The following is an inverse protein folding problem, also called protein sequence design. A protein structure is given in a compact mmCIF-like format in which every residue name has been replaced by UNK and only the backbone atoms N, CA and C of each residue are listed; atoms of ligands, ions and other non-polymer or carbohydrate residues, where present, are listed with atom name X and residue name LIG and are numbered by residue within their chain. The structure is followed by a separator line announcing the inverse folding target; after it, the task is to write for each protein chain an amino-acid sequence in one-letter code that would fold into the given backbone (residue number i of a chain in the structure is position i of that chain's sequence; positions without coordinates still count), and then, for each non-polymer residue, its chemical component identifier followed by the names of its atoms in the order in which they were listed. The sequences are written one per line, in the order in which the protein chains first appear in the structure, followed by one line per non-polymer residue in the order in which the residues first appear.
data_IF_706021621651
#
_entry.id   IF_706021621651
#
_cell.length_a   1.000
_cell.length_b   1.000
_cell.length_c   1.000
_cell.angle_alpha   90.00
_cell.angle_beta   90.00
_cell.angle_gamma   90.00
#
_symmetry.space_group_name_H-M   'P 1'
#
loop_
_entity.id
_entity.type
_entity.pdbx_description
1 polymer ?
#
# COMPACT_ATOMS: atom_id res chain seq x y z
N UNK A 1 -39.82 -15.07 -13.84
CA UNK A 1 -39.34 -15.85 -13.11
C UNK A 1 -37.87 -14.97 -12.93
N UNK A 2 -37.85 -14.64 -11.44
CA UNK A 2 -36.08 -13.84 -11.12
C UNK A 2 -35.70 -14.71 -10.63
N UNK A 3 -34.22 -14.68 -11.80
CA UNK A 3 -33.08 -15.28 -11.18
C UNK A 3 -32.58 -14.78 -9.97
N UNK A 4 -32.65 -14.98 -8.58
CA UNK A 4 -31.89 -14.63 -8.35
C UNK A 4 -30.36 -15.25 -7.89
N UNK A 5 -29.72 -14.65 -8.69
CA UNK A 5 -28.07 -15.21 -8.04
C UNK A 5 -27.78 -15.06 -6.77
N UNK A 6 -27.30 -16.12 -6.73
CA UNK A 6 -26.92 -15.94 -4.81
C UNK A 6 -25.09 -15.84 -4.84
N UNK A 7 -24.76 -14.57 -4.04
CA UNK A 7 -23.28 -14.48 -4.46
C UNK A 7 -22.54 -15.09 -3.08
N UNK A 8 -22.83 -15.79 -2.26
CA UNK A 8 -22.49 -16.15 -0.76
C UNK A 8 -21.57 -17.80 -0.99
N UNK A 9 -21.83 -18.37 -2.13
CA UNK A 9 -21.08 -19.84 -1.66
C UNK A 9 -18.99 -19.53 -1.63
N UNK A 10 -18.76 -18.73 -3.04
CA UNK A 10 -17.91 -18.47 -3.16
C UNK A 10 -17.02 -17.84 -2.44
N UNK A 11 -17.25 -16.81 -1.47
CA UNK A 11 -16.51 -16.31 -0.16
C UNK A 11 -16.24 -17.07 0.81
N UNK A 12 -17.06 -18.19 0.89
CA UNK A 12 -16.16 -18.99 1.98
C UNK A 12 -15.44 -20.12 1.99
N UNK A 13 -15.45 -20.48 0.47
CA UNK A 13 -14.32 -21.44 0.07
C UNK A 13 -12.90 -20.75 -0.12
N UNK A 14 -13.00 -19.46 -0.89
CA UNK A 14 -12.24 -18.64 -0.74
C UNK A 14 -11.33 -18.24 0.45
N UNK A 15 -12.37 -18.08 1.58
CA UNK A 15 -11.39 -17.29 3.25
C UNK A 15 -11.12 -18.95 4.19
N UNK A 16 -11.62 -20.21 3.70
CA UNK A 16 -10.90 -20.71 3.97
C UNK A 16 -9.78 -21.59 3.35
N UNK A 17 -9.41 -21.25 2.59
CA UNK A 17 -7.89 -21.61 1.79
C UNK A 17 -7.08 -20.32 2.03
N UNK A 18 -7.75 -18.85 2.19
CA UNK A 18 -6.75 -18.01 2.63
C UNK A 18 -6.76 -17.93 4.09
N UNK A 19 -7.53 -18.07 5.22
CA UNK A 19 -7.07 -18.66 6.57
C UNK A 19 -5.91 -19.43 6.78
N UNK A 20 -6.13 -20.48 6.17
CA UNK A 20 -5.29 -21.53 5.87
C UNK A 20 -3.98 -20.80 5.89
N UNK A 21 -3.37 -19.95 4.86
CA UNK A 21 -2.04 -19.30 4.85
C UNK A 21 -2.12 -17.87 5.53
N UNK A 22 -3.00 -17.17 5.82
CA UNK A 22 -2.89 -16.15 6.31
C UNK A 22 -2.87 -16.48 8.07
N UNK A 23 -3.18 -16.94 8.41
CA UNK A 23 -4.25 -17.60 9.50
C UNK A 23 -5.30 -16.98 10.05
N UNK A 24 -6.10 -16.37 11.04
CA UNK A 24 -7.30 -16.54 11.61
C UNK A 24 -7.54 -14.75 10.88
N UNK A 25 -8.51 -14.96 9.79
CA UNK A 25 -9.23 -13.76 9.55
C UNK A 25 -10.56 -13.08 9.61
N UNK A 26 -10.26 -12.30 9.93
CA UNK A 26 -11.76 -11.11 10.83
C UNK A 26 -12.72 -10.28 9.76
N UNK A 27 -13.47 -10.06 9.21
CA UNK A 27 -14.00 -8.66 8.95
C UNK A 27 -14.04 -7.47 9.65
N UNK A 28 -13.34 -6.74 8.60
CA UNK A 28 -12.50 -5.02 9.26
C UNK A 28 -13.57 -3.93 8.07
N UNK A 29 -14.41 -3.42 9.16
CA UNK A 29 -14.92 -2.28 8.66
C UNK A 29 -14.10 -0.66 7.91
N UNK A 30 -13.33 -0.47 9.29
CA UNK A 30 -12.02 0.40 8.40
C UNK A 30 -10.81 -0.08 9.05
N UNK A 31 -9.74 1.19 9.03
CA UNK A 31 -8.52 1.17 9.52
C UNK A 31 -8.49 2.69 10.11
N UNK A 32 -8.36 2.85 11.47
CA UNK A 32 -7.64 4.33 11.90
C UNK A 32 -6.19 4.58 12.30
N UNK A 33 -6.13 5.90 12.19
CA UNK A 33 -5.01 6.44 12.96
C UNK A 33 -4.93 7.95 13.07
N UNK A 34 -4.05 8.52 14.01
CA UNK A 34 -3.93 9.69 13.92
C UNK A 34 -2.66 10.34 14.04
N UNK A 35 -2.29 11.48 12.60
CA UNK A 35 -0.89 11.97 12.75
C UNK A 35 -1.30 13.15 11.93
N UNK A 36 -0.54 14.19 12.34
CA UNK A 36 -0.12 15.33 12.90
C UNK A 36 -1.31 16.47 13.32
N UNK A 37 -2.20 15.38 13.81
CA UNK A 37 -3.18 16.59 14.58
C UNK A 37 -4.58 16.07 13.55
N UNK A 38 -4.24 15.27 13.24
CA UNK A 38 -5.77 14.47 12.22
C UNK A 38 -6.09 13.44 12.59
N UNK A 39 -7.07 13.28 12.07
CA UNK A 39 -7.97 11.63 12.45
C UNK A 39 -7.96 11.24 10.97
N UNK A 40 -7.43 9.83 10.28
CA UNK A 40 -7.12 9.34 9.53
C UNK A 40 -7.96 7.79 9.09
N UNK A 41 -9.08 7.88 8.51
CA UNK A 41 -9.75 6.52 8.12
C UNK A 41 -10.04 6.12 7.04
N UNK A 42 -9.62 4.66 7.06
CA UNK A 42 -9.67 4.00 5.70
C UNK A 42 -11.00 3.21 5.79
N UNK A 43 -12.00 3.44 5.84
CA UNK A 43 -13.20 2.58 5.42
C UNK A 43 -13.10 1.62 4.01
N UNK A 44 -13.50 0.06 4.66
CA UNK A 44 -13.28 -1.02 3.57
C UNK A 44 -13.36 -1.03 2.25
N UNK A 45 -13.85 0.37 1.98
CA UNK A 45 -14.21 0.27 0.03
C UNK A 45 -13.07 1.33 -0.12
N UNK A 46 -11.74 1.47 0.15
CA UNK A 46 -10.78 1.79 -0.67
C UNK A 46 -10.72 3.35 -0.50
N UNK A 47 -11.56 4.05 0.00
CA UNK A 47 -11.64 5.76 0.36
C UNK A 47 -10.68 6.34 1.91
N UNK A 48 -9.80 7.32 1.24
CA UNK A 48 -9.28 8.02 2.31
C UNK A 48 -10.52 9.22 3.09
N UNK A 49 -10.12 9.05 4.52
CA UNK A 49 -11.19 10.20 5.29
C UNK A 49 -10.06 10.42 5.99
N UNK A 50 -10.31 11.97 5.88
CA UNK A 50 -9.59 13.07 7.12
C UNK A 50 -10.66 13.68 7.69
N UNK A 51 -11.06 13.99 9.34
CA UNK A 51 -11.64 14.10 10.10
C UNK A 51 -13.09 14.27 9.21
N UNK A 52 -13.44 13.11 8.62
CA UNK A 52 -14.89 12.80 8.24
C UNK A 52 -14.97 13.09 6.78
N UNK A 53 -14.04 13.71 6.46
CA UNK A 53 -14.05 14.36 4.87
C UNK A 53 -13.52 13.53 3.72
N UNK A 54 -14.06 12.76 3.15
CA UNK A 54 -13.60 12.23 1.53
C UNK A 54 -12.45 12.91 0.66
N UNK A 55 -11.25 12.50 1.22
CA UNK A 55 -9.95 13.20 0.23
C UNK A 55 -9.20 12.25 -0.65
N UNK A 56 -9.67 11.07 -0.95
CA UNK A 56 -9.36 10.49 -1.90
C UNK A 56 -10.52 8.82 -1.98
N UNK A 57 -11.01 8.86 -3.46
CA UNK A 57 -11.97 7.86 -4.11
C UNK A 57 -11.30 6.95 -4.71
N UNK A 58 -10.69 5.66 -4.64
CA UNK A 58 -10.71 4.71 -5.59
C UNK A 58 -12.03 3.71 -6.05
N UNK A 59 -11.94 2.98 -7.04
CA UNK A 59 -13.28 2.03 -7.53
C UNK A 59 -13.26 1.30 -6.36
N UNK A 60 -14.61 0.92 -5.91
CA UNK A 60 -14.91 0.36 -4.77
C UNK A 60 -14.39 -1.42 -5.24
N UNK A 61 -13.36 -1.56 -4.48
CA UNK A 61 -13.32 -2.98 -4.43
C UNK A 61 -12.93 -3.15 -2.62
N UNK A 62 -13.93 -4.04 -2.27
CA UNK A 62 -14.25 -4.63 -0.83
C UNK A 62 -12.74 -5.61 -1.01
N UNK A 63 -12.17 -4.58 0.45
CA UNK A 63 -11.16 -5.52 1.13
C UNK A 63 -11.04 -5.90 2.74
N UNK A 64 -12.45 -5.97 3.03
CA UNK A 64 -12.95 -5.94 4.09
C UNK A 64 -12.57 -7.10 5.36
N UNK A 65 -11.23 -7.49 5.51
CA UNK A 65 -10.84 -8.19 6.13
C UNK A 65 -9.31 -7.97 7.12
N UNK A 66 -9.16 -8.79 7.86
CA UNK A 66 -7.73 -8.42 8.15
C UNK A 66 -6.52 -8.56 7.92
N UNK A 67 -6.31 -9.51 6.74
CA UNK A 67 -5.19 -10.19 6.15
C UNK A 67 -4.80 -8.95 5.90
N UNK A 68 -5.67 -8.08 4.97
CA UNK A 68 -4.96 -6.91 4.47
C UNK A 68 -4.53 -6.25 5.33
N UNK A 69 -3.99 -4.90 4.95
CA UNK A 69 -3.22 -4.41 6.20
C UNK A 69 -3.29 -2.50 5.67
N UNK A 70 -3.30 -1.76 6.58
CA UNK A 70 -3.00 -0.36 6.70
C UNK A 70 -1.62 0.05 7.76
N UNK A 71 -1.24 0.80 6.89
CA UNK A 71 0.04 1.63 7.53
C UNK A 71 0.38 2.64 7.27
N UNK A 72 0.99 4.06 8.55
CA UNK A 72 1.50 5.13 8.07
C UNK A 72 2.61 5.95 8.63
N UNK A 73 3.30 6.30 7.71
CA UNK A 73 4.33 7.05 7.90
C UNK A 73 4.41 8.48 8.21
N UNK A 74 4.84 9.62 9.00
CA UNK A 74 4.93 10.83 8.98
C UNK A 74 6.37 11.11 8.70
N UNK A 75 6.16 12.33 7.73
CA UNK A 75 7.35 12.60 7.56
C UNK A 75 7.60 14.40 7.69
N UNK A 76 8.63 14.98 7.63
CA UNK A 76 8.64 16.71 8.13
C UNK A 76 7.18 17.53 6.87
N UNK A 77 6.82 17.27 6.11
CA UNK A 77 5.97 17.47 5.06
C UNK A 77 5.05 16.83 4.46
N UNK A 78 4.56 15.64 5.16
CA UNK A 78 3.61 14.27 4.25
C UNK A 78 3.64 13.95 5.24
N UNK A 79 2.17 12.83 5.12
CA UNK A 79 2.04 11.79 5.87
C UNK A 79 1.50 10.62 4.77
N UNK A 80 2.18 9.53 4.71
CA UNK A 80 2.32 8.73 3.76
C UNK A 80 1.55 7.42 3.97
N UNK A 81 0.85 6.85 3.41
CA UNK A 81 -0.70 6.05 3.89
C UNK A 81 -0.23 4.86 2.81
N UNK A 82 0.40 3.72 3.21
CA UNK A 82 0.27 2.22 2.55
C UNK A 82 -0.96 1.95 2.67
N UNK A 83 -1.82 1.07 2.27
CA UNK A 83 -3.02 -0.19 2.20
C UNK A 83 -2.31 -1.22 1.27
N UNK A 84 -1.99 -2.35 1.76
CA UNK A 84 -1.80 -3.72 1.59
C UNK A 84 -2.77 -4.83 1.62
N UNK A 85 -3.29 -4.91 0.12
CA UNK A 85 -3.75 -6.01 -0.05
C UNK A 85 -3.49 -7.28 -0.53
N UNK A 86 -3.31 -8.19 0.47
CA UNK A 86 -2.36 -9.61 0.33
C UNK A 86 -2.84 -10.83 -0.18
N UNK A 87 -2.30 -11.77 -0.88
CA UNK A 87 -2.73 -13.14 -0.72
C UNK A 87 -2.08 -14.03 0.29
N UNK A 88 -1.59 -13.54 1.18
CA UNK A 88 -0.89 -14.08 2.25
C UNK A 88 0.57 -15.07 1.95
N UNK A 89 0.57 -15.27 0.55
CA UNK A 89 1.85 -15.87 0.36
C UNK A 89 2.89 -15.52 -0.10
N UNK A 90 2.88 -14.17 -1.04
CA UNK A 90 4.10 -13.66 -1.67
C UNK A 90 3.70 -12.29 -1.86
N UNK A 91 2.50 -12.06 -2.61
CA UNK A 91 2.40 -10.79 -3.33
C UNK A 91 1.12 -9.93 -3.04
N UNK A 92 1.66 -8.35 -2.19
CA UNK A 92 0.50 -7.44 -2.06
C UNK A 92 0.05 -6.25 -3.30
N UNK A 93 -0.90 -6.51 -3.42
CA UNK A 93 -1.35 -4.72 -4.17
C UNK A 93 -1.22 -3.98 -3.04
N UNK A 94 -0.36 -2.61 -3.55
CA UNK A 94 -0.76 -1.61 -2.66
C UNK A 94 -0.93 -0.90 -3.27
N UNK A 95 -2.03 -0.07 -2.39
CA UNK A 95 -2.22 1.39 -3.03
C UNK A 95 -1.78 2.68 -1.76
N UNK A 96 -1.51 3.54 -2.30
CA UNK A 96 -0.41 4.57 -1.61
C UNK A 96 -1.04 5.94 -1.77
N UNK A 97 -1.04 6.38 -0.69
CA UNK A 97 -1.83 7.70 -0.37
C UNK A 97 -0.52 8.94 0.59
N UNK A 98 -0.42 9.80 -0.39
CA UNK A 98 0.05 11.00 0.20
C UNK A 98 -0.27 12.46 0.60
N UNK A 99 -0.64 12.62 2.06
CA UNK A 99 -1.31 13.72 2.13
C UNK A 99 0.02 14.82 2.93
N UNK A 100 -0.90 16.00 2.42
CA UNK A 100 0.34 16.86 2.64
C UNK A 100 -0.22 17.23 4.53
N UNK A 101 0.34 17.79 5.33
CA UNK A 101 -0.19 18.39 7.37
C UNK A 101 -1.19 18.53 7.20
N UNK A 102 -2.05 19.32 5.83
CA UNK A 102 -3.18 20.09 6.63
C UNK A 102 -4.49 18.78 6.03
N UNK A 103 -4.24 17.20 5.45
CA UNK A 103 -4.69 16.38 5.33
C UNK A 103 -5.30 16.74 4.01
N UNK A 104 -4.77 17.19 2.63
CA UNK A 104 -5.31 17.24 1.69
C UNK A 104 -4.35 16.15 0.59
N UNK A 105 -5.34 15.79 0.35
CA UNK A 105 -4.65 14.81 -0.92
C UNK A 105 -3.56 15.34 -2.12
N UNK A 106 -2.28 14.74 -1.72
CA UNK A 106 -1.24 15.48 -2.96
C UNK A 106 -0.85 14.08 -4.31
N UNK A 107 -0.94 13.18 -4.12
CA UNK A 107 -0.84 11.94 -4.44
C UNK A 107 -1.53 10.80 -4.19
N UNK A 108 -1.47 10.15 -5.41
CA UNK A 108 -1.86 8.08 -5.28
C UNK A 108 -1.36 7.61 -5.97
N UNK A 109 -1.17 6.52 -5.91
CA UNK A 109 -0.63 5.44 -6.78
C UNK A 109 -0.73 4.03 -6.02
N UNK A 110 -0.98 3.04 -7.10
CA UNK A 110 -1.12 1.70 -7.54
C UNK A 110 0.46 0.85 -7.30
N UNK A 111 1.03 0.11 -6.54
CA UNK A 111 2.26 -0.21 -6.67
C UNK A 111 2.12 -2.18 -6.26
N UNK A 112 2.77 -2.52 -6.89
CA UNK A 112 3.16 -3.71 -6.82
C UNK A 112 4.11 -3.97 -5.37
N UNK A 113 3.74 -4.99 -4.50
CA UNK A 113 4.84 -4.89 -3.22
C UNK A 113 5.04 -6.53 -2.97
N UNK A 114 6.12 -6.63 -2.53
CA UNK A 114 6.42 -7.67 -1.44
C UNK A 114 5.86 -6.98 0.45
N UNK A 115 5.02 -8.35 0.37
CA UNK A 115 4.59 -8.29 1.68
C UNK A 115 5.37 -7.60 2.95
N UNK A 116 6.57 -7.99 2.91
CA UNK A 116 7.26 -7.55 4.29
C UNK A 116 9.00 -6.76 3.98
N UNK A 117 9.40 -6.44 2.95
CA UNK A 117 11.07 -6.13 2.49
C UNK A 117 10.58 -4.95 1.66
N UNK A 118 9.64 -4.20 1.63
CA UNK A 118 9.31 -3.15 1.17
C UNK A 118 9.43 -1.68 2.05
N UNK A 119 9.99 -0.10 1.06
CA UNK A 119 10.31 0.34 1.83
C UNK A 119 9.91 1.86 0.97
N UNK A 120 9.46 2.99 1.62
CA UNK A 120 9.68 4.37 1.03
C UNK A 120 10.99 5.16 1.61
N UNK A 121 11.79 5.56 0.62
CA UNK A 121 13.25 6.61 1.40
C UNK A 121 13.12 7.81 0.31
N UNK A 122 13.34 8.70 1.34
CA UNK A 122 13.01 10.36 1.04
C UNK A 122 14.67 10.52 0.12
N UNK A 123 14.49 10.72 -0.86
CA UNK A 123 16.01 11.56 -1.56
C UNK A 123 15.51 13.09 -1.83
N UNK A 124 16.35 13.91 -2.41
CA UNK A 124 16.43 15.06 -2.31
C UNK A 124 15.39 15.32 -3.49
N UNK A 125 14.46 14.79 -4.56
CA UNK A 125 14.39 15.30 -5.57
C UNK A 125 12.76 14.25 -4.85
N UNK A 126 12.25 13.65 -3.99
CA UNK A 126 11.11 13.29 -3.57
C UNK A 126 11.24 11.86 -2.65
N UNK A 127 10.28 11.28 -2.75
CA UNK A 127 9.57 9.98 -2.23
C UNK A 127 9.94 9.05 -3.03
N UNK A 128 10.83 7.70 -2.94
CA UNK A 128 11.32 6.64 -3.69
C UNK A 128 10.94 5.36 -3.06
N UNK A 129 9.91 5.03 -3.81
CA UNK A 129 9.69 3.00 -3.10
C UNK A 129 10.55 2.30 -4.09
N UNK A 130 10.82 1.44 -3.19
CA UNK A 130 11.28 0.51 -3.53
C UNK A 130 11.23 -0.93 -2.99
N UNK A 131 11.27 -2.22 -3.48
CA UNK A 131 10.93 -3.51 -2.92
C UNK A 131 11.67 -4.63 -3.28
N UNK A 132 12.11 -5.49 -2.13
CA UNK A 132 12.58 -6.79 -2.64
C UNK A 132 12.86 -7.42 -4.08
N UNK A 133 11.05 -7.32 -4.50
CA UNK A 133 10.94 -7.89 -5.64
C UNK A 133 11.42 -7.70 -6.97
N UNK A 134 12.17 -6.26 -6.78
CA UNK A 134 13.02 -5.57 -8.21
C UNK A 134 14.34 -6.37 -8.04
N UNK A 135 14.87 -6.84 -7.12
CA UNK A 135 15.64 -7.55 -7.21
C UNK A 135 15.86 -9.22 -7.28
N UNK A 136 14.85 -9.39 -7.39
CA UNK A 136 14.34 -11.12 -7.28
C UNK A 136 14.47 -11.59 -8.72
N UNK A 137 15.43 -12.69 -9.09
CA UNK A 137 15.60 -13.09 -10.23
C UNK A 137 14.26 -13.74 -10.97
N UNK A 138 13.30 -13.87 -10.60
CA UNK A 138 12.13 -14.36 -10.94
C UNK A 138 11.44 -12.86 -11.76
N UNK A 139 11.68 -12.10 -10.95
CA UNK A 139 11.01 -10.53 -11.89
C UNK A 139 11.25 -10.42 -13.06
N UNK A 140 10.09 -10.55 -13.80
CA UNK A 140 10.11 -10.49 -15.68
C UNK A 140 10.73 -9.06 -16.16
N UNK A 141 10.60 -8.15 -14.67
CA UNK A 141 10.79 -6.72 -15.36
C UNK A 141 12.80 -6.15 -15.47
N UNK A 142 12.86 -7.06 -14.55
CA UNK A 142 14.77 -7.21 -15.01
C UNK A 142 15.23 -7.39 -15.83
N UNK A 143 15.90 -6.04 -15.97
CA UNK A 143 16.85 -6.49 -17.39
C UNK A 143 18.31 -6.09 -16.86
N UNK A 144 19.42 -6.65 -17.74
CA UNK A 144 20.75 -6.98 -17.47
C UNK A 144 21.62 -5.71 -17.11
N UNK A 145 21.69 -5.38 -15.91
CA UNK A 145 22.46 -4.91 -14.47
C UNK A 145 21.63 -3.36 -14.70
N UNK A 146 20.57 -3.66 -14.77
CA UNK A 146 19.23 -2.12 -14.44
C UNK A 146 18.17 -3.40 -13.81
N UNK A 147 18.00 -2.56 -12.67
CA UNK A 147 16.19 -2.41 -12.13
C UNK A 147 15.38 -1.36 -11.89
N UNK A 148 14.35 -1.20 -11.17
CA UNK A 148 13.61 0.17 -11.44
C UNK A 148 13.08 0.02 -9.56
N UNK A 149 12.87 1.43 -9.64
CA UNK A 149 12.25 2.10 -8.64
C UNK A 149 10.88 3.07 -9.22
N UNK A 150 9.89 3.02 -7.98
CA UNK A 150 9.20 4.26 -8.21
C UNK A 150 9.08 5.74 -7.78
N UNK A 151 9.17 6.91 -8.34
CA UNK A 151 9.64 7.81 -8.02
C UNK A 151 8.27 8.82 -7.64
N UNK A 152 8.09 9.16 -6.49
CA UNK A 152 7.49 10.24 -6.27
C UNK A 152 7.73 11.71 -6.29
N UNK A 153 8.44 12.56 -7.16
CA UNK A 153 8.83 13.78 -7.70
C UNK A 153 8.24 14.75 -6.75
N UNK A 154 8.58 15.96 -6.29
CA UNK A 154 8.21 16.85 -5.82
C UNK A 154 6.75 17.69 -6.47
N UNK A 155 5.95 17.64 -5.97
CA UNK A 155 4.61 18.50 -6.48
C UNK A 155 4.18 17.10 -7.74
N UNK A 156 4.37 16.31 -8.38
CA UNK A 156 4.00 15.41 -8.94
C UNK A 156 2.97 14.41 -7.94
N UNK A 157 1.71 14.31 -8.60
CA UNK A 157 0.05 13.87 -8.54
C UNK A 157 0.49 11.95 -8.08
N UNK A 158 1.62 11.32 -8.93
CA UNK A 158 1.14 10.23 -8.97
C UNK A 158 3.11 9.51 -8.90
N UNK A 159 3.49 8.39 -8.53
CA UNK A 159 4.82 7.72 -8.96
C UNK A 159 4.96 7.73 -10.08
N UNK A 160 5.98 7.53 -10.80
CA UNK A 160 6.02 6.74 -11.36
C UNK A 160 7.57 6.18 -11.73
N UNK A 161 7.36 4.64 -12.67
CA UNK A 161 8.41 4.14 -12.56
C UNK A 161 9.99 4.42 -13.81
N UNK A 162 11.38 4.42 -12.71
CA UNK A 162 12.58 5.33 -12.71
C UNK A 162 13.47 3.79 -13.15
N UNK A 163 14.44 3.66 -14.31
CA UNK A 163 15.30 3.16 -14.44
C UNK A 163 16.50 3.26 -14.13
N UNK A 164 16.97 2.58 -12.99
CA UNK A 164 18.02 2.33 -12.26
C UNK A 164 19.09 1.26 -12.43
N UNK A 165 20.13 1.79 -12.16
CA UNK A 165 21.59 0.42 -12.25
C UNK A 165 20.48 -0.19 -11.03
N UNK A 166 21.19 -2.12 -11.10
CA UNK A 166 20.93 -2.82 -10.33
C UNK A 166 21.41 -2.65 -9.14
N UNK A 167 22.85 -2.55 -8.97
CA UNK A 167 23.76 -1.75 -7.98
C UNK A 167 22.95 -0.64 -7.19
N UNK A 168 22.24 0.34 -7.29
CA UNK A 168 21.92 1.37 -6.88
C UNK A 168 20.69 1.24 -6.18
N UNK A 169 19.98 0.25 -6.95
CA UNK A 169 18.50 -0.27 -5.95
C UNK A 169 18.92 -1.33 -4.88
N UNK A 170 19.41 -2.51 -5.87
CA UNK A 170 19.57 -3.83 -4.63
C UNK A 170 20.78 -3.85 -3.56
N UNK A 171 21.69 -2.94 -3.80
CA UNK A 171 23.21 -2.54 -2.55
C UNK A 171 22.83 -1.58 -2.19
N UNK A 172 21.83 -0.20 -2.81
CA UNK A 172 22.26 0.94 -1.96
C UNK A 172 20.97 0.99 -1.47
N UNK A 173 19.64 1.16 -1.81
CA UNK A 173 18.53 1.63 -1.47
C UNK A 173 18.07 0.47 0.06
N UNK A 174 18.04 -0.58 -0.82
CA UNK A 174 18.06 -1.58 0.59
C UNK A 174 18.58 -1.29 1.65
N UNK A 175 20.16 -1.16 2.09
CA UNK A 175 20.68 -1.06 2.86
C UNK A 175 19.96 0.60 3.09
N UNK A 176 19.68 1.24 2.62
CA UNK A 176 18.89 2.51 3.47
C UNK A 176 18.36 2.48 4.30
N UNK A 177 18.03 3.64 5.50
CA UNK A 177 16.99 3.28 6.58
C UNK A 177 15.73 3.79 6.15
N UNK A 178 14.68 2.61 5.67
CA UNK A 178 13.21 3.56 4.93
C UNK A 178 12.62 4.21 5.46
N UNK A 179 11.37 4.72 5.36
CA UNK A 179 10.46 5.47 6.79
C UNK A 179 10.02 4.48 7.48
N UNK A 180 9.38 4.73 8.58
CA UNK A 180 9.26 3.26 9.41
C UNK A 180 7.92 3.77 9.57
N UNK A 181 6.80 2.78 8.76
CA UNK A 181 5.09 2.91 8.74
C UNK A 181 4.72 2.23 10.34
N UNK A 182 3.62 2.67 10.78
CA UNK A 182 3.17 2.69 11.82
C UNK A 182 1.79 1.73 11.51
N UNK A 183 1.40 0.24 12.28
CA UNK A 183 0.14 -0.25 11.53
C UNK A 183 -1.04 1.04 11.98
N UNK A 184 -2.02 0.83 10.99
CA UNK A 184 -3.69 1.57 11.83
C UNK A 184 -4.16 0.87 12.32
N UNK A 185 -5.03 0.78 13.47
CA UNK A 185 -5.77 0.39 14.10
C UNK A 185 -7.62 -0.50 13.37
N UNK A 186 -7.45 -1.61 12.61
CA UNK A 186 -7.99 -2.30 12.71
C UNK A 186 -9.90 -1.79 13.12
N UNK A 187 -10.44 -1.58 12.65
CA UNK A 187 -11.92 -1.61 13.41
C UNK A 187 -12.97 -2.94 12.89
N UNK A 188 -13.45 -3.79 13.71
CA UNK A 188 -14.03 -4.72 13.25
C UNK A 188 -15.51 -4.15 12.43
#
# INVERSE_FOLDING_TARGET
MVLTAAPYVALAEDISVREEVCGPVKPVSAYTARAAGMKIELPAIRHVKVDGKTVARNEPSPWEDSANGAAMAVTDNAVVILVSETDCIDLTRSDVYVLDLDGKLRASSRLWTENHVDGFVREAGGLVFWSDWFCDSENKDLKPGKSHVYVLKDGARSFVREERSFNAVCNVLRNQRPLRFTPMTAIP
#
